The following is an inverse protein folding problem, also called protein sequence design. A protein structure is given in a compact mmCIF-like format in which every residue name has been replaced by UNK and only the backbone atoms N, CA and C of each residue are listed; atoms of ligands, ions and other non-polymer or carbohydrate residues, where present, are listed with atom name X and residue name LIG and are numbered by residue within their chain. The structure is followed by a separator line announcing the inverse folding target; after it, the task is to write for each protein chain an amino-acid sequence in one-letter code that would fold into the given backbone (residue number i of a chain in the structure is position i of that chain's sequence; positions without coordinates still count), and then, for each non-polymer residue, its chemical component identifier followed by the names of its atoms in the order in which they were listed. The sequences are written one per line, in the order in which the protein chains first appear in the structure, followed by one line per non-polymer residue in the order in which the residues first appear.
data_IF_487448465444
#
_entry.id   IF_487448465444
#
_cell.length_a   1.000
_cell.length_b   1.000
_cell.length_c   1.000
_cell.angle_alpha   90.00
_cell.angle_beta   90.00
_cell.angle_gamma   90.00
#
_symmetry.space_group_name_H-M   'P 1'
#
loop_
_entity.id
_entity.type
_entity.pdbx_description
1 polymer ?
#
# COMPACT_ATOMS: atom_id res chain seq x y z
N UNK A 1 26.56 13.47 29.87
CA UNK A 1 25.38 14.92 29.56
C UNK A 1 24.74 14.71 30.87
N UNK A 2 24.26 15.75 31.81
CA UNK A 2 24.43 16.01 32.40
C UNK A 2 22.42 16.47 32.67
N UNK A 3 21.59 15.71 33.05
CA UNK A 3 20.41 16.02 33.16
C UNK A 3 19.66 16.52 34.29
N UNK A 4 20.49 17.29 35.10
CA UNK A 4 20.78 17.53 36.23
C UNK A 4 19.71 18.50 37.19
N UNK A 5 19.18 19.84 36.12
CA UNK A 5 17.67 20.16 36.76
C UNK A 5 17.32 20.70 35.26
N UNK A 6 16.46 19.75 35.05
CA UNK A 6 14.92 19.94 34.35
C UNK A 6 13.69 19.93 36.02
N UNK A 7 13.01 21.05 36.04
CA UNK A 7 11.40 21.02 36.73
C UNK A 7 11.15 20.20 36.24
N UNK A 8 10.40 19.47 37.29
CA UNK A 8 8.80 18.22 36.47
C UNK A 8 7.79 18.15 37.64
N UNK A 9 6.97 18.09 37.20
CA UNK A 9 5.84 18.00 38.09
C UNK A 9 5.61 16.92 38.69
N UNK A 10 5.85 16.47 40.24
CA UNK A 10 5.96 15.17 40.88
C UNK A 10 4.57 15.19 41.74
N UNK A 11 3.48 14.87 40.96
CA UNK A 11 2.39 14.43 41.93
C UNK A 11 2.68 13.31 42.56
N UNK A 12 1.16 12.66 43.24
CA UNK A 12 1.46 11.80 44.56
C UNK A 12 1.81 10.46 44.09
N UNK A 13 2.23 9.68 44.52
CA UNK A 13 2.43 8.38 44.37
C UNK A 13 1.47 7.59 43.62
N UNK A 14 0.40 7.23 44.00
CA UNK A 14 -0.75 7.32 43.90
C UNK A 14 -1.18 7.85 42.37
N UNK A 15 -1.27 8.97 42.04
CA UNK A 15 -1.35 9.70 41.40
C UNK A 15 -0.67 9.33 39.83
N UNK A 16 0.69 9.05 40.25
CA UNK A 16 1.66 8.96 39.29
C UNK A 16 1.22 7.51 38.76
N UNK A 17 1.17 6.23 39.13
CA UNK A 17 0.70 4.71 39.70
C UNK A 17 -0.47 5.12 38.10
N UNK A 18 -1.56 5.84 38.60
CA UNK A 18 -2.88 5.84 37.90
C UNK A 18 -2.83 6.47 36.75
N UNK A 19 -1.49 7.33 36.36
CA UNK A 19 -1.52 8.19 35.09
C UNK A 19 -0.49 7.32 34.16
N UNK A 20 0.39 6.41 34.81
CA UNK A 20 1.48 5.44 34.35
C UNK A 20 0.48 4.63 33.77
N UNK A 21 -0.17 4.03 34.49
CA UNK A 21 -1.06 2.76 34.32
C UNK A 21 -2.13 3.11 33.17
N UNK A 22 -3.01 4.54 32.80
CA UNK A 22 -3.73 4.74 31.84
C UNK A 22 -2.61 4.88 30.13
N UNK A 23 -1.63 5.35 30.90
CA UNK A 23 -1.04 6.11 29.90
C UNK A 23 -0.26 4.54 29.00
N UNK A 24 0.39 3.33 29.78
CA UNK A 24 0.76 1.97 29.65
C UNK A 24 -0.47 1.79 28.45
N UNK A 25 -1.60 1.48 29.21
CA UNK A 25 -2.33 0.87 28.41
C UNK A 25 -2.80 1.05 26.96
N UNK A 26 -2.87 2.70 26.87
CA UNK A 26 -2.74 3.01 26.06
C UNK A 26 -1.84 2.65 24.56
N UNK A 27 -0.68 2.85 24.99
CA UNK A 27 0.63 2.51 24.74
C UNK A 27 0.46 0.90 23.56
N UNK A 28 0.41 0.13 25.00
CA UNK A 28 -0.21 -1.27 24.62
C UNK A 28 -1.13 -1.65 23.33
N UNK A 29 -2.04 -0.39 23.28
CA UNK A 29 -3.11 -0.46 22.35
C UNK A 29 -2.57 0.09 20.92
N UNK A 30 -1.66 0.93 20.89
CA UNK A 30 -1.11 1.65 19.56
C UNK A 30 -0.08 0.54 19.50
N UNK A 31 0.87 -0.18 20.21
CA UNK A 31 1.76 -1.65 19.63
C UNK A 31 1.18 -2.13 18.91
N UNK A 32 -0.32 -3.40 19.43
CA UNK A 32 -1.05 -3.84 19.21
C UNK A 32 -1.65 -3.37 17.58
N UNK A 33 -1.96 -2.34 17.50
CA UNK A 33 -2.83 -1.28 16.16
C UNK A 33 -1.74 -1.68 15.09
N UNK A 34 -0.57 -0.93 15.27
CA UNK A 34 0.81 -1.45 14.89
C UNK A 34 1.28 -2.68 14.18
N UNK A 35 1.05 -3.70 14.92
CA UNK A 35 1.01 -5.40 14.73
C UNK A 35 0.19 -5.66 13.57
N UNK A 36 -1.12 -5.65 14.08
CA UNK A 36 -2.08 -5.63 12.84
C UNK A 36 -1.96 -5.13 11.61
N UNK A 37 -1.69 -3.81 11.68
CA UNK A 37 -1.31 -3.19 10.54
C UNK A 37 -0.36 -3.64 9.61
N UNK A 38 0.69 -4.61 10.59
CA UNK A 38 1.55 -4.84 9.33
C UNK A 38 1.41 -6.62 9.06
N UNK A 39 0.43 -7.03 9.60
CA UNK A 39 0.11 -8.48 9.43
C UNK A 39 -0.92 -8.09 8.52
N UNK A 40 -2.00 -7.35 8.46
CA UNK A 40 -2.75 -7.05 6.96
C UNK A 40 -1.96 -6.68 5.81
N UNK A 41 -1.07 -5.45 5.92
CA UNK A 41 -0.24 -5.30 4.89
C UNK A 41 0.46 -6.57 4.33
N UNK A 42 1.07 -7.36 5.66
CA UNK A 42 1.86 -8.32 4.92
C UNK A 42 0.66 -9.87 4.10
N UNK A 43 -0.30 -9.77 4.55
CA UNK A 43 -1.63 -10.80 4.07
C UNK A 43 -1.83 -9.86 2.86
N UNK A 44 -1.89 -8.05 2.41
CA UNK A 44 -2.54 -7.75 0.79
C UNK A 44 -1.46 -8.29 0.28
N UNK A 45 -0.37 -8.09 0.68
CA UNK A 45 1.07 -8.19 -0.43
C UNK A 45 0.68 -9.80 -0.69
N UNK A 46 0.87 -10.57 0.02
CA UNK A 46 0.49 -12.04 -0.60
C UNK A 46 -0.48 -12.58 -1.53
N UNK A 47 -1.62 -11.80 -1.22
CA UNK A 47 -3.06 -11.89 -1.99
C UNK A 47 -2.61 -11.35 -3.10
N UNK A 48 -2.19 -10.23 -3.30
CA UNK A 48 -1.93 -9.42 -4.50
C UNK A 48 -0.75 -10.27 -5.32
N UNK A 49 0.49 -10.50 -4.80
CA UNK A 49 1.09 -11.16 -5.97
C UNK A 49 0.58 -12.90 -6.07
N UNK A 50 0.08 -13.39 -5.43
CA UNK A 50 -0.62 -14.51 -5.62
C UNK A 50 -1.96 -14.75 -6.82
N UNK A 51 -2.73 -13.35 -6.61
CA UNK A 51 -3.80 -13.16 -7.58
C UNK A 51 -3.29 -12.45 -8.84
N UNK A 52 -2.76 -11.43 -8.99
CA UNK A 52 -1.96 -10.51 -10.04
C UNK A 52 -0.45 -10.50 -10.78
N UNK A 53 -0.01 -11.50 -10.18
CA UNK A 53 1.65 -11.85 -10.61
C UNK A 53 1.36 -13.28 -10.74
N UNK A 54 1.74 -14.49 -9.93
CA UNK A 54 1.30 -15.68 -9.87
C UNK A 54 0.32 -16.26 -10.82
N UNK A 55 -1.01 -15.65 -10.71
CA UNK A 55 -2.40 -15.88 -11.12
C UNK A 55 -2.55 -16.92 -10.45
N UNK A 56 -2.15 -17.47 -9.32
CA UNK A 56 -2.43 -18.86 -8.75
C UNK A 56 -4.11 -19.42 -8.72
N UNK A 57 -5.00 -18.82 -8.51
CA UNK A 57 -6.69 -18.97 -8.59
C UNK A 57 -6.94 -19.27 -10.03
N UNK A 58 -6.45 -18.92 -10.92
CA UNK A 58 -6.63 -18.84 -12.29
C UNK A 58 -5.63 -20.34 -12.84
N UNK A 59 -4.79 -20.27 -12.40
CA UNK A 59 -3.91 -21.73 -12.47
C UNK A 59 -4.94 -22.89 -11.67
N UNK A 60 -5.28 -22.75 -11.00
CA UNK A 60 -5.79 -23.62 -9.74
C UNK A 60 -7.20 -24.24 -10.65
N UNK A 61 -8.07 -23.35 -10.92
CA UNK A 61 -9.23 -23.03 -11.65
C UNK A 61 -8.85 -24.17 -12.98
N UNK A 62 -8.00 -23.94 -13.82
CA UNK A 62 -7.29 -24.69 -14.80
C UNK A 62 -7.10 -25.93 -14.86
N UNK A 63 -6.19 -26.23 -13.61
CA UNK A 63 -5.77 -27.68 -13.55
C UNK A 63 -7.01 -28.53 -12.55
N UNK A 64 -7.78 -28.40 -12.09
CA UNK A 64 -8.89 -28.55 -11.34
C UNK A 64 -8.69 -28.58 -9.56
N UNK A 65 -7.84 -27.82 -9.50
CA UNK A 65 -7.42 -27.71 -8.09
C UNK A 65 -8.03 -27.58 -7.22
N UNK A 66 -7.99 -27.65 -6.05
CA UNK A 66 -8.69 -26.85 -4.73
C UNK A 66 -7.95 -25.29 -4.59
N UNK A 67 -8.19 -24.19 -4.78
CA UNK A 67 -7.69 -22.99 -5.03
C UNK A 67 -7.70 -22.75 -3.17
N UNK A 68 -8.45 -23.29 -2.43
CA UNK A 68 -8.79 -22.85 -0.94
C UNK A 68 -9.07 -21.49 -0.13
N UNK A 69 -10.12 -20.83 -1.89
CA UNK A 69 -10.84 -19.84 -1.72
C UNK A 69 -12.52 -20.16 -2.16
N UNK A 70 -13.48 -19.54 -1.00
CA UNK A 70 -14.71 -19.50 -1.23
C UNK A 70 -15.27 -19.70 -2.58
N UNK A 71 -16.00 -20.78 -2.90
CA UNK A 71 -17.04 -20.95 -4.73
C UNK A 71 -16.68 -19.62 -5.10
N UNK A 72 -17.42 -18.84 -4.38
CA UNK A 72 -17.91 -17.25 -4.74
C UNK A 72 -16.89 -16.57 -5.22
N UNK A 73 -16.04 -16.75 -5.07
CA UNK A 73 -14.14 -15.80 -5.06
C UNK A 73 -13.88 -16.64 -6.19
N UNK A 74 -14.04 -17.70 -6.37
CA UNK A 74 -13.08 -18.85 -7.47
C UNK A 74 -13.81 -18.01 -8.76
N UNK A 75 -15.28 -18.34 -8.44
CA UNK A 75 -16.12 -17.83 -9.68
C UNK A 75 -15.89 -16.85 -10.60
N UNK A 76 -15.56 -15.54 -9.83
CA UNK A 76 -14.76 -14.15 -10.43
C UNK A 76 -13.48 -14.33 -11.14
N UNK A 77 -13.03 -15.28 -10.73
CA UNK A 77 -11.15 -16.00 -11.91
C UNK A 77 -11.43 -16.29 -13.17
N UNK A 78 -11.26 -15.80 -14.31
CA UNK A 78 -11.11 -16.90 -15.50
C UNK A 78 -10.59 -18.34 -15.45
N UNK A 79 -11.18 -19.20 -16.20
CA UNK A 79 -10.71 -20.60 -16.53
C UNK A 79 -9.55 -21.25 -16.94
N UNK A 80 -8.88 -19.99 -17.42
CA UNK A 80 -7.33 -20.11 -17.85
C UNK A 80 -6.62 -19.10 -18.77
N UNK A 81 -5.12 -19.61 -18.29
CA UNK A 81 -4.29 -18.69 -19.08
C UNK A 81 -4.09 -18.94 -20.45
N UNK A 82 -4.11 -17.41 -21.66
CA UNK A 82 -3.56 -17.37 -22.79
C UNK A 82 -2.30 -16.83 -23.01
N UNK A 83 -1.63 -17.50 -23.90
CA UNK A 83 -0.07 -16.54 -24.54
C UNK A 83 -0.48 -15.16 -24.74
N UNK A 84 0.24 -14.15 -24.44
CA UNK A 84 0.96 -13.38 -24.90
C UNK A 84 2.27 -12.47 -24.53
N UNK A 85 2.40 -10.88 -25.30
CA UNK A 85 3.85 -10.92 -25.10
C UNK A 85 4.76 -10.49 -23.62
N UNK A 86 3.81 -10.69 -22.77
CA UNK A 86 3.83 -10.81 -20.79
C UNK A 86 4.36 -11.70 -20.49
N UNK A 87 3.81 -13.28 -21.31
CA UNK A 87 3.81 -14.34 -20.60
C UNK A 87 1.96 -14.83 -21.02
N UNK A 88 1.52 -15.72 -19.54
CA UNK A 88 0.87 -16.37 -19.14
C UNK A 88 -0.37 -15.38 -18.83
N UNK A 89 -1.68 -15.22 -19.36
CA UNK A 89 -2.37 -13.85 -19.00
C UNK A 89 -3.34 -14.61 -18.65
N UNK A 90 -4.26 -13.97 -17.84
CA UNK A 90 -6.01 -14.76 -17.94
C UNK A 90 -6.44 -14.61 -19.08
N UNK A 91 -7.38 -15.52 -19.48
CA UNK A 91 -8.45 -15.16 -20.38
C UNK A 91 -9.28 -14.33 -19.95
N UNK A 92 -9.45 -13.30 -21.34
CA UNK A 92 -9.61 -12.31 -21.63
C UNK A 92 -9.05 -11.00 -20.89
N UNK A 93 -7.85 -11.06 -20.89
CA UNK A 93 -7.33 -10.02 -20.34
C UNK A 93 -6.62 -9.28 -22.03
N UNK A 94 -5.82 -8.28 -21.92
CA UNK A 94 -5.43 -7.59 -23.15
C UNK A 94 -3.91 -6.32 -22.77
N UNK A 95 -3.04 -6.80 -23.38
CA UNK A 95 -1.72 -5.77 -22.99
C UNK A 95 -2.29 -4.99 -23.90
N UNK A 96 -1.62 -3.81 -23.11
CA UNK A 96 -2.23 -2.21 -23.76
C UNK A 96 -1.34 -1.14 -23.12
N UNK A 97 -0.77 -0.12 -24.21
CA UNK A 97 -0.14 0.80 -23.45
C UNK A 97 -1.30 1.78 -22.52
N UNK A 98 -0.54 2.01 -21.60
CA UNK A 98 -1.24 3.12 -20.71
C UNK A 98 -1.95 4.21 -21.63
N UNK A 99 -1.09 4.78 -22.33
CA UNK A 99 -1.82 5.97 -23.12
C UNK A 99 -3.09 5.67 -23.87
N UNK A 100 -3.10 4.45 -24.17
CA UNK A 100 -4.23 3.73 -24.84
C UNK A 100 -5.67 3.73 -24.12
N UNK A 101 -5.48 3.96 -22.63
CA UNK A 101 -6.46 3.68 -21.88
C UNK A 101 -6.84 4.68 -20.69
N UNK A 102 -6.01 6.02 -20.98
CA UNK A 102 -5.94 6.79 -20.41
C UNK A 102 -5.07 8.25 -20.79
N UNK A 103 -5.99 9.49 -20.82
CA UNK A 103 -4.96 10.72 -20.69
C UNK A 103 -4.23 10.94 -19.62
N UNK A 104 -2.89 11.51 -19.98
CA UNK A 104 -1.95 11.93 -18.86
C UNK A 104 -2.01 13.02 -18.93
N UNK A 105 -2.16 13.49 -17.51
CA UNK A 105 -2.43 15.02 -17.24
C UNK A 105 -1.25 15.29 -16.55
N UNK A 106 -0.33 16.54 -16.99
CA UNK A 106 0.38 17.30 -15.55
C UNK A 106 -0.11 18.32 -14.65
N UNK A 107 0.63 17.79 -13.93
CA UNK A 107 -0.15 19.35 -12.65
C UNK A 107 0.84 20.21 -12.71
N UNK A 108 0.66 21.35 -12.16
CA UNK A 108 1.29 22.78 -12.23
C UNK A 108 1.10 23.11 -10.52
N UNK A 109 1.92 24.26 -10.31
CA UNK A 109 2.33 24.64 -9.03
C UNK A 109 0.82 25.77 -9.17
N UNK A 110 -0.15 26.18 -8.75
CA UNK A 110 -1.20 27.15 -8.78
C UNK A 110 0.18 28.52 -8.18
N UNK A 111 -0.80 29.82 -8.78
CA UNK A 111 0.36 31.11 -8.31
C UNK A 111 0.57 30.98 -6.44
N UNK A 112 1.69 30.98 -6.14
CA UNK A 112 1.56 30.81 -5.15
C UNK A 112 1.47 32.38 -4.03
N UNK A 113 1.47 32.90 -4.96
CA UNK A 113 1.11 34.72 -4.33
C UNK A 113 -0.45 35.41 -4.60
N UNK A 114 -1.11 34.30 -4.67
CA UNK A 114 -2.50 34.25 -5.47
C UNK A 114 -3.35 33.97 -4.72
N UNK A 115 -3.74 34.29 -3.11
CA UNK A 115 -3.97 33.56 -2.13
C UNK A 115 -5.48 33.07 -1.93
N UNK A 116 -6.34 33.51 -3.02
CA UNK A 116 -7.63 33.31 -3.30
C UNK A 116 -7.28 31.35 -3.79
N UNK A 117 -6.17 30.75 -4.13
CA UNK A 117 -5.90 29.69 -4.14
C UNK A 117 -5.46 28.97 -2.91
N UNK A 118 -5.44 29.27 -2.20
CA UNK A 118 -5.13 28.89 -0.57
C UNK A 118 -5.62 29.16 0.25
N UNK A 119 -6.35 29.95 0.32
CA UNK A 119 -7.58 29.95 1.30
C UNK A 119 -8.93 29.80 1.15
N UNK A 120 -9.19 28.64 1.83
CA UNK A 120 -10.70 28.33 1.36
C UNK A 120 -10.76 27.13 1.11
N UNK A 121 -10.03 26.82 0.48
CA UNK A 121 -9.60 25.22 -1.07
C UNK A 121 -10.50 24.57 -0.58
N UNK A 122 -11.32 24.03 -1.38
CA UNK A 122 -12.06 22.97 -1.68
C UNK A 122 -11.92 21.79 -2.42
N UNK A 123 -10.44 21.57 -2.78
CA UNK A 123 -9.89 20.69 -3.94
C UNK A 123 -8.06 20.32 -2.87
N UNK A 124 -8.00 19.25 -3.00
CA UNK A 124 -7.29 18.49 -2.31
C UNK A 124 -5.81 18.49 -3.30
N UNK A 125 -4.49 19.87 -3.09
CA UNK A 125 -3.43 19.64 -3.58
C UNK A 125 -2.80 18.33 -3.37
N UNK A 126 -2.18 17.75 -4.15
CA UNK A 126 -1.16 16.56 -3.97
C UNK A 126 0.54 16.97 -4.73
N UNK A 127 1.49 16.87 -4.45
CA UNK A 127 2.85 17.16 -4.66
C UNK A 127 3.38 15.75 -4.31
N UNK A 128 4.61 15.56 -4.86
CA UNK A 128 4.93 14.47 -4.91
C UNK A 128 5.93 14.23 -3.87
N UNK A 129 5.66 15.01 -2.78
CA UNK A 129 6.36 14.99 -1.27
C UNK A 129 5.12 14.31 -0.47
N UNK A 130 3.84 14.36 -0.71
CA UNK A 130 2.68 13.59 -0.20
C UNK A 130 2.26 11.89 -0.68
N UNK A 131 3.34 11.85 -1.87
CA UNK A 131 3.48 10.48 -2.20
C UNK A 131 5.34 10.03 -1.27
N UNK A 132 4.66 8.70 -0.05
CA UNK A 132 5.87 8.25 0.52
C UNK A 132 6.72 7.32 -1.03
N UNK A 133 7.94 8.03 -1.18
CA UNK A 133 9.21 7.17 -1.60
C UNK A 133 9.06 5.93 -0.89
N UNK A 134 8.91 4.80 -0.94
CA UNK A 134 9.46 4.00 -0.54
C UNK A 134 10.74 3.92 -1.51
N UNK A 135 12.00 3.23 -1.24
CA UNK A 135 12.73 2.63 -2.52
C UNK A 135 12.29 1.69 -2.39
N UNK A 136 12.10 2.06 -4.42
CA UNK A 136 11.37 1.18 -5.09
C UNK A 136 12.52 0.02 -5.38
N UNK A 137 12.73 -0.99 -5.05
CA UNK A 137 13.89 -2.00 -5.41
C UNK A 137 12.69 -2.42 -6.97
N UNK A 138 13.36 -2.15 -7.72
CA UNK A 138 12.99 -2.82 -9.14
C UNK A 138 12.90 -4.10 -9.72
N UNK A 139 12.01 -4.65 -9.94
CA UNK A 139 12.32 -5.82 -10.21
C UNK A 139 13.11 -6.13 -11.35
N UNK A 140 14.39 -6.21 -11.13
CA UNK A 140 15.71 -6.92 -12.59
C UNK A 140 14.95 -7.84 -12.72
N UNK A 141 14.41 -7.77 -14.15
CA UNK A 141 14.64 -9.33 -14.30
C UNK A 141 15.77 -9.78 -14.91
N UNK A 142 16.37 -10.98 -14.89
CA UNK A 142 17.65 -11.99 -15.14
C UNK A 142 18.31 -11.26 -16.12
N UNK A 143 17.55 -10.89 -17.15
CA UNK A 143 17.92 -10.71 -18.85
C UNK A 143 18.52 -9.63 -18.96
N UNK A 144 18.68 -8.28 -18.40
CA UNK A 144 19.37 -7.24 -18.45
C UNK A 144 18.89 -6.11 -19.62
N UNK A 145 17.60 -6.12 -19.89
CA UNK A 145 17.23 -5.47 -20.73
C UNK A 145 16.76 -4.30 -20.53
N UNK A 146 17.15 -2.94 -20.85
CA UNK A 146 17.20 -1.70 -20.26
C UNK A 146 16.03 -0.92 -20.79
N UNK A 147 14.63 -1.12 -20.63
CA UNK A 147 14.02 -0.48 -21.65
C UNK A 147 14.16 1.27 -21.02
N UNK A 148 14.25 1.74 -21.82
CA UNK A 148 14.65 3.49 -21.79
C UNK A 148 13.36 3.71 -23.04
N UNK A 149 12.65 4.74 -22.77
CA UNK A 149 11.73 5.68 -23.22
C UNK A 149 11.31 5.40 -24.71
#
# INVERSE_FOLDING_TARGET
MAVEKYVISLPSLPEQHAIAHVLGTLDDKIELNRRMSETLEAMARALFKSWFVDFDPVRAKAEGRDSGLPKSIVDLFPTCLVDSELGGIPEGWEVKAIGELTDVLGGTTPNTKEPAYWVGGTHAWATPKDLPVYPCQYYSTPNGGSLTP
#
